data_IF_265432514349
#
_entry.id   IF_265432514349
#
_cell.length_a   1.000
_cell.length_b   1.000
_cell.length_c   1.000
_cell.angle_alpha   90.00
_cell.angle_beta   90.00
_cell.angle_gamma   90.00
#
_symmetry.space_group_name_H-M   'P 1'
#
loop_
_entity.id
_entity.type
_entity.pdbx_description
1 polymer ?
#
# COMPACT_ATOMS: atom_id res chain seq x y z
N UNK A 1 -38.15 34.33 -8.02
CA UNK A 1 -36.56 33.70 -8.51
C UNK A 1 -37.08 32.71 -9.33
N UNK A 2 -36.08 33.24 -10.48
CA UNK A 2 -35.79 31.77 -11.45
C UNK A 2 -34.35 30.67 -11.13
N UNK A 3 -34.71 29.90 -11.86
CA UNK A 3 -33.89 29.23 -11.73
C UNK A 3 -32.56 29.60 -12.71
N UNK A 4 -31.50 29.53 -12.25
CA UNK A 4 -29.78 29.66 -13.14
C UNK A 4 -29.34 28.26 -13.12
N UNK A 5 -29.93 27.74 -14.13
CA UNK A 5 -28.99 26.48 -14.96
C UNK A 5 -27.45 26.85 -15.35
N UNK A 6 -26.88 26.97 -14.42
CA UNK A 6 -25.78 27.19 -15.08
C UNK A 6 -25.00 25.59 -15.05
N UNK A 7 -24.72 25.38 -16.50
CA UNK A 7 -23.63 24.36 -16.46
C UNK A 7 -21.92 25.13 -16.67
N UNK A 8 -21.08 24.03 -15.94
CA UNK A 8 -19.98 24.48 -15.94
C UNK A 8 -19.34 24.71 -17.26
N UNK A 9 -19.13 25.51 -17.38
CA UNK A 9 -18.00 25.35 -18.65
C UNK A 9 -16.84 25.34 -18.25
N UNK A 10 -15.97 24.42 -19.25
CA UNK A 10 -14.50 24.25 -18.92
C UNK A 10 -13.43 23.95 -17.51
N UNK A 11 -13.92 23.32 -17.19
CA UNK A 11 -12.80 22.67 -16.06
C UNK A 11 -11.92 21.23 -16.56
N UNK A 12 -11.23 21.76 -17.79
CA UNK A 12 -10.63 20.42 -18.92
C UNK A 12 -8.90 20.74 -18.12
N UNK A 13 -8.92 21.59 -16.76
CA UNK A 13 -7.47 21.61 -16.97
C UNK A 13 -6.93 21.01 -15.65
N UNK A 14 -7.83 20.45 -14.64
CA UNK A 14 -7.04 20.18 -13.13
C UNK A 14 -7.92 19.02 -13.07
N UNK A 15 -7.91 17.77 -14.05
CA UNK A 15 -8.20 16.25 -13.54
C UNK A 15 -6.68 15.72 -13.94
N UNK A 16 -6.50 14.78 -12.50
CA UNK A 16 -4.97 13.76 -12.85
C UNK A 16 -5.49 13.16 -13.83
N UNK A 17 -4.27 12.81 -14.51
CA UNK A 17 -4.22 11.80 -15.70
C UNK A 17 -4.67 10.33 -15.31
N UNK A 18 -5.64 9.47 -15.63
CA UNK A 18 -5.87 8.58 -15.29
C UNK A 18 -7.71 8.43 -13.92
N UNK A 19 -7.50 9.87 -14.02
CA UNK A 19 -8.79 9.64 -13.36
C UNK A 19 -9.85 9.60 -13.50
N UNK A 20 -10.12 9.93 -15.18
CA UNK A 20 -11.20 9.55 -15.90
C UNK A 20 -11.72 8.09 -16.13
N UNK A 21 -10.63 7.48 -16.76
CA UNK A 21 -10.47 6.40 -16.71
C UNK A 21 -11.08 5.18 -15.24
N UNK A 22 -10.67 5.79 -14.67
CA UNK A 22 -10.65 5.15 -12.82
C UNK A 22 -12.58 5.82 -12.55
N UNK A 23 -12.91 6.84 -12.82
CA UNK A 23 -13.69 7.32 -12.56
C UNK A 23 -14.89 6.43 -13.81
N UNK A 24 -14.47 6.40 -14.95
CA UNK A 24 -15.39 5.07 -16.29
C UNK A 24 -15.51 3.89 -15.37
N UNK A 25 -14.14 2.81 -14.98
CA UNK A 25 -14.28 1.89 -14.21
C UNK A 25 -15.37 1.81 -13.25
N UNK A 26 -15.13 2.66 -12.20
CA UNK A 26 -16.17 2.57 -11.21
C UNK A 26 -17.72 3.13 -11.75
N UNK A 27 -17.90 3.87 -12.56
CA UNK A 27 -19.48 4.02 -13.26
C UNK A 27 -19.62 2.27 -13.76
N UNK A 28 -18.82 2.02 -14.21
CA UNK A 28 -19.26 0.83 -15.55
C UNK A 28 -19.60 -0.19 -14.06
N UNK A 29 -18.61 -0.09 -13.15
CA UNK A 29 -18.96 -1.55 -12.06
C UNK A 29 -20.23 -1.16 -11.35
N UNK A 30 -20.74 0.23 -10.66
CA UNK A 30 -21.81 0.58 -9.99
C UNK A 30 -22.94 1.26 -10.26
N UNK A 31 -22.63 1.01 -12.14
CA UNK A 31 -24.59 1.06 -12.68
C UNK A 31 -25.26 -0.10 -12.58
N UNK A 32 -24.91 -1.10 -12.29
CA UNK A 32 -25.58 -2.14 -12.64
C UNK A 32 -26.96 -2.20 -11.47
N UNK A 33 -27.24 -1.29 -10.86
CA UNK A 33 -28.51 -1.04 -9.80
C UNK A 33 -28.77 0.00 -9.23
N UNK A 34 -30.18 -0.19 -9.03
CA UNK A 34 -30.84 1.29 -8.89
C UNK A 34 -30.59 2.18 -7.26
N UNK A 35 -28.97 2.48 -7.17
CA UNK A 35 -28.40 2.98 -6.62
C UNK A 35 -28.91 4.90 -6.44
N UNK A 36 -28.65 5.26 -4.72
CA UNK A 36 -29.36 6.63 -4.91
C UNK A 36 -28.04 7.85 -5.54
N UNK A 37 -28.45 8.80 -5.80
CA UNK A 37 -27.36 9.75 -6.37
C UNK A 37 -26.15 9.92 -5.02
N UNK A 38 -27.27 10.14 -3.93
CA UNK A 38 -26.28 10.17 -2.92
C UNK A 38 -24.80 8.92 -2.84
N UNK A 39 -25.47 8.01 -3.22
CA UNK A 39 -24.47 6.33 -2.99
C UNK A 39 -23.49 7.21 -4.06
N UNK A 40 -23.58 7.64 -5.25
CA UNK A 40 -22.52 7.32 -6.29
C UNK A 40 -21.82 8.69 -5.97
N UNK A 41 -22.68 10.24 -5.74
CA UNK A 41 -21.73 10.93 -4.75
C UNK A 41 -20.45 10.77 -4.31
N UNK A 42 -20.98 9.68 -3.20
CA UNK A 42 -19.97 9.63 -2.22
C UNK A 42 -18.74 8.24 -2.56
N UNK A 43 -18.90 7.31 -3.52
CA UNK A 43 -18.11 6.65 -4.20
C UNK A 43 -17.47 7.78 -4.96
N UNK A 44 -17.69 9.21 -5.83
CA UNK A 44 -17.09 9.70 -6.62
C UNK A 44 -16.20 10.79 -5.46
N UNK A 45 -16.49 11.13 -4.40
CA UNK A 45 -15.62 11.54 -3.08
C UNK A 45 -14.21 11.24 -2.69
N UNK A 46 -14.73 9.63 -2.70
CA UNK A 46 -13.66 8.61 -1.96
C UNK A 46 -12.89 8.33 -3.03
N UNK A 47 -13.28 8.00 -5.01
CA UNK A 47 -12.49 7.67 -5.71
C UNK A 47 -11.27 9.30 -5.65
N UNK A 48 -11.97 10.66 -5.34
CA UNK A 48 -10.70 11.46 -5.87
C UNK A 48 -10.07 11.45 -5.02
N UNK A 49 -10.52 10.68 -3.28
CA UNK A 49 -9.83 11.08 -2.35
C UNK A 49 -8.79 10.47 -2.37
N UNK A 50 -8.68 8.77 -2.74
CA UNK A 50 -7.58 8.65 -3.19
C UNK A 50 -6.71 8.23 -4.24
N UNK A 51 -7.41 8.96 -5.19
CA UNK A 51 -5.99 10.00 -5.98
C UNK A 51 -5.37 10.36 -5.52
N UNK A 52 -5.93 11.78 -4.73
CA UNK A 52 -5.16 12.79 -4.08
C UNK A 52 -4.29 11.80 -2.98
N UNK A 53 -4.31 10.95 -2.48
CA UNK A 53 -3.82 10.39 -1.57
C UNK A 53 -2.62 9.41 -2.27
N UNK A 54 -2.70 9.13 -3.50
CA UNK A 54 -1.60 8.42 -4.61
C UNK A 54 -0.84 9.34 -4.73
N UNK A 55 -1.83 10.76 -5.53
CA UNK A 55 -0.34 11.46 -5.52
C UNK A 55 0.57 12.34 -4.49
N UNK A 56 0.03 12.73 -3.41
CA UNK A 56 0.69 12.27 -2.17
C UNK A 56 1.53 11.46 -1.53
N UNK A 57 1.56 10.34 -2.14
CA UNK A 57 2.39 8.80 -1.65
C UNK A 57 3.22 8.69 -2.05
N UNK A 58 3.81 9.55 -3.70
CA UNK A 58 4.52 9.47 -5.01
C UNK A 58 5.73 10.81 -4.09
N UNK A 59 5.46 11.36 -3.22
CA UNK A 59 6.16 12.54 -2.92
C UNK A 59 7.53 11.93 -1.48
N UNK A 60 7.16 10.62 -0.76
CA UNK A 60 7.76 9.95 -0.13
C UNK A 60 8.99 9.28 -1.32
N UNK A 61 10.17 9.73 -0.42
CA UNK A 61 11.46 9.17 -1.27
C UNK A 61 11.20 7.44 -1.25
N UNK A 62 11.15 6.69 0.24
CA UNK A 62 11.09 5.99 0.34
C UNK A 62 10.10 5.00 0.02
N UNK A 63 9.70 3.98 -1.18
CA UNK A 63 8.97 3.40 -1.40
C UNK A 63 8.14 2.44 -0.48
N UNK A 64 8.64 2.30 0.58
CA UNK A 64 8.06 1.29 1.99
C UNK A 64 6.80 2.30 2.63
N UNK A 65 7.77 3.46 2.63
CA UNK A 65 6.81 4.84 3.41
C UNK A 65 5.77 4.90 3.13
N UNK A 66 5.90 4.88 1.38
CA UNK A 66 4.81 5.49 0.37
C UNK A 66 3.59 4.46 0.86
N UNK A 67 4.20 3.55 0.67
CA UNK A 67 2.78 2.22 1.16
C UNK A 67 2.19 2.23 2.29
N UNK A 68 3.03 2.21 3.23
CA UNK A 68 2.90 2.22 4.80
C UNK A 68 1.79 3.78 5.00
N UNK A 69 1.94 5.06 3.97
CA UNK A 69 1.13 6.16 4.23
C UNK A 69 -0.23 5.82 3.28
N UNK A 70 -0.48 4.69 2.34
CA UNK A 70 -1.58 4.26 1.72
C UNK A 70 -2.45 3.45 2.23
N UNK A 71 -1.86 2.33 3.38
CA UNK A 71 -2.40 1.28 4.30
C UNK A 71 -3.04 2.36 4.88
N UNK A 72 -2.33 3.38 5.82
CA UNK A 72 -2.91 3.79 7.03
C UNK A 72 -4.13 4.95 6.50
N UNK A 73 -4.18 5.06 5.31
CA UNK A 73 -5.20 6.29 5.34
C UNK A 73 -6.45 5.33 4.47
N UNK A 74 -5.83 4.60 3.66
CA UNK A 74 -7.35 3.84 3.21
C UNK A 74 -7.60 3.07 3.87
N UNK A 75 -7.15 1.95 4.96
CA UNK A 75 -8.05 1.71 6.22
C UNK A 75 -8.60 2.72 6.64
N UNK A 76 -8.23 4.17 7.26
CA UNK A 76 -8.78 4.58 8.64
C UNK A 76 -10.34 5.32 7.02
N UNK A 77 -10.34 5.43 5.81
CA UNK A 77 -11.42 5.38 4.72
C UNK A 77 -12.42 4.06 5.61
N UNK A 78 -11.92 2.70 5.10
CA UNK A 78 -12.45 1.74 5.05
C UNK A 78 -12.78 1.40 6.25
N UNK A 79 -12.65 1.53 7.31
CA UNK A 79 -13.09 1.59 8.63
C UNK A 79 -14.01 2.63 9.21
N UNK A 80 -13.99 3.89 8.48
CA UNK A 80 -15.38 4.94 8.72
C UNK A 80 -16.63 5.19 8.06
N UNK A 81 -16.75 3.94 6.86
CA UNK A 81 -17.38 3.78 5.82
C UNK A 81 -18.06 2.40 6.51
N UNK A 82 -17.29 1.31 7.15
CA UNK A 82 -17.60 0.39 7.56
C UNK A 82 -18.80 0.73 8.98
N UNK A 83 -18.30 1.12 9.79
CA UNK A 83 -18.63 1.82 11.42
C UNK A 83 -19.61 3.03 11.05
N UNK A 84 -20.10 3.17 9.89
CA UNK A 84 -21.39 4.07 9.52
C UNK A 84 -22.25 3.90 8.85
N UNK A 85 -23.43 4.50 8.64
CA UNK A 85 -24.62 4.43 7.69
C UNK A 85 -24.15 4.13 6.19
N UNK A 86 -22.86 5.04 5.73
CA UNK A 86 -22.53 4.92 4.56
C UNK A 86 -21.82 3.21 4.12
N UNK A 87 -21.76 1.79 5.04
CA UNK A 87 -21.91 1.10 4.71
C UNK A 87 -22.98 0.72 3.62
N UNK A 88 -24.62 0.98 4.29
CA UNK A 88 -25.16 0.87 3.35
C UNK A 88 -25.44 1.31 2.04
N UNK A 89 -24.98 2.90 1.96
CA UNK A 89 -24.78 3.33 0.61
C UNK A 89 -23.71 3.00 -0.19
N UNK A 90 -22.79 2.54 0.15
CA UNK A 90 -21.31 1.81 -0.23
C UNK A 90 -21.40 0.12 -0.84
N UNK A 91 -22.18 -0.52 -0.43
CA UNK A 91 -22.02 -1.71 -0.27
C UNK A 91 -21.21 -2.50 0.27
N UNK A 92 -21.55 -4.18 0.49
CA UNK A 92 -20.40 -4.85 1.31
C UNK A 92 -19.33 -4.93 0.09
N UNK A 93 -19.70 -5.05 -1.28
CA UNK A 93 -18.67 -5.45 -2.26
C UNK A 93 -17.88 -3.93 -2.35
N UNK A 94 -17.80 -2.88 -2.34
CA UNK A 94 -16.73 -1.69 -2.11
C UNK A 94 -16.10 -1.73 -0.80
N UNK A 95 -16.48 -2.58 0.43
CA UNK A 95 -15.65 -2.86 1.53
C UNK A 95 -14.31 -3.85 1.28
N UNK A 96 -15.09 -4.88 0.63
CA UNK A 96 -14.25 -5.84 0.31
C UNK A 96 -13.26 -5.51 -1.09
N UNK A 97 -13.63 -4.80 -1.89
CA UNK A 97 -12.48 -4.45 -3.02
C UNK A 97 -11.27 -3.17 -2.29
N UNK A 98 -11.87 -2.21 -1.25
CA UNK A 98 -10.73 -1.60 -0.37
C UNK A 98 -9.99 -1.90 0.17
N UNK A 99 -11.11 -3.10 1.35
CA UNK A 99 -10.09 -3.89 1.97
C UNK A 99 -8.76 -4.61 1.78
N UNK A 100 -9.10 -5.27 0.20
CA UNK A 100 -8.02 -5.87 -0.65
C UNK A 100 -6.98 -5.13 -0.69
N UNK A 101 -7.54 -3.60 -1.18
CA UNK A 101 -6.12 -2.66 -1.92
C UNK A 101 -5.18 -2.26 -0.48
N UNK A 102 -6.05 -2.24 0.95
CA UNK A 102 -5.30 -2.20 2.30
C UNK A 102 -4.10 -3.28 2.56
N UNK A 103 -4.77 -4.49 2.07
CA UNK A 103 -3.64 -5.61 2.38
C UNK A 103 -2.55 -5.56 1.46
N UNK A 104 -2.87 -5.23 -0.16
CA UNK A 104 -2.22 -5.18 -1.28
C UNK A 104 -0.93 -3.74 -0.40
N UNK A 105 -1.48 -2.86 -0.31
CA UNK A 105 -0.14 -1.91 0.38
C UNK A 105 0.24 -2.44 1.46
N UNK A 106 0.14 -3.09 2.38
CA UNK A 106 0.36 -3.91 3.26
C UNK A 106 1.66 -4.73 3.31
N UNK A 107 1.45 -5.74 1.62
CA UNK A 107 2.10 -6.47 1.11
C UNK A 107 3.67 -6.25 0.61
N UNK A 108 2.80 -4.73 -0.09
CA UNK A 108 4.24 -3.91 -0.97
C UNK A 108 5.01 -3.12 0.19
N UNK A 109 4.57 -2.82 0.89
CA UNK A 109 5.29 -2.56 2.52
C UNK A 109 6.33 -3.51 2.73
N UNK A 110 6.25 -4.05 3.01
CA UNK A 110 6.77 -5.14 3.99
C UNK A 110 7.75 -5.78 2.83
N UNK A 111 7.43 -6.00 1.59
CA UNK A 111 8.19 -6.37 0.64
C UNK A 111 9.06 -5.51 -0.20
N UNK A 112 8.92 -4.14 0.24
CA UNK A 112 9.61 -2.75 -0.08
C UNK A 112 10.95 -2.66 1.10
N UNK A 113 10.25 -3.10 2.24
CA UNK A 113 10.92 -3.08 3.54
C UNK A 113 12.23 -4.15 3.58
N UNK A 114 12.08 -5.03 3.21
CA UNK A 114 12.48 -6.36 3.35
C UNK A 114 13.47 -6.56 2.21
N UNK A 115 13.22 -6.34 1.26
CA UNK A 115 13.78 -6.51 0.15
C UNK A 115 15.36 -6.98 -0.13
N UNK A 116 15.90 -6.00 0.51
CA UNK A 116 17.30 -5.78 0.67
C UNK A 116 18.09 -6.24 1.83
N UNK A 117 17.47 -6.68 3.24
CA UNK A 117 18.20 -7.52 4.22
C UNK A 117 18.01 -8.82 3.88
N UNK A 118 16.75 -9.03 2.88
CA UNK A 118 16.53 -10.90 2.13
C UNK A 118 17.67 -10.97 1.32
N UNK A 119 17.67 -9.96 0.41
CA UNK A 119 18.57 -10.39 -0.51
C UNK A 119 20.27 -10.81 0.05
N UNK A 120 20.47 -10.17 1.18
CA UNK A 120 21.61 -10.82 1.68
C UNK A 120 22.13 -12.27 2.25
N UNK A 121 20.32 -12.72 2.42
CA UNK A 121 20.75 -14.08 2.67
C UNK A 121 20.41 -15.12 1.38
N UNK A 122 20.13 -14.76 -0.10
CA UNK A 122 20.21 -15.57 -1.03
C UNK A 122 21.90 -16.30 -1.15
N UNK A 123 21.63 -17.37 -1.93
CA UNK A 123 23.03 -18.21 -2.00
C UNK A 123 23.80 -17.77 -3.07
N UNK A 124 23.16 -17.04 -3.69
CA UNK A 124 23.69 -16.54 -5.13
C UNK A 124 25.11 -15.98 -5.21
N UNK A 125 26.55 -16.54 -5.29
CA UNK A 125 27.55 -15.79 -4.81
C UNK A 125 28.22 -16.39 -4.00
N UNK A 126 27.94 -17.58 -3.07
CA UNK A 126 28.76 -17.80 -1.76
C UNK A 126 29.41 -18.52 -2.22
N UNK A 127 29.61 -19.57 -3.91
CA UNK A 127 30.46 -20.42 -4.44
C UNK A 127 31.12 -19.84 -5.17
N UNK A 128 33.24 -20.47 -4.65
CA UNK A 128 33.69 -20.47 -5.50
C UNK A 128 33.91 -21.15 -6.50
N UNK A 129 33.15 -20.85 -7.98
CA UNK A 129 33.52 -21.61 -9.34
C UNK A 129 34.95 -22.12 -9.58
N UNK A 130 35.91 -22.49 -9.08
CA UNK A 130 37.20 -22.74 -9.80
C UNK A 130 38.63 -23.99 -8.85
N UNK A 131 37.87 -24.33 -7.89
CA UNK A 131 39.14 -25.48 -7.39
C UNK A 131 38.35 -26.46 -6.32
N UNK A 132 39.08 -27.29 -6.31
CA UNK A 132 38.31 -28.90 -6.31
C UNK A 132 37.58 -28.79 -4.62
N UNK A 133 37.39 -28.07 -4.26
CA UNK A 133 36.39 -27.75 -3.32
C UNK A 133 35.53 -26.86 -3.09
N UNK A 134 34.05 -27.71 -3.13
CA UNK A 134 33.03 -27.15 -3.35
C UNK A 134 32.77 -26.40 -1.89
N UNK A 135 33.36 -26.03 -1.59
CA UNK A 135 33.41 -24.64 -0.25
C UNK A 135 32.55 -23.17 -0.51
N UNK A 136 32.29 -23.18 0.40
CA UNK A 136 31.33 -21.86 1.19
C UNK A 136 32.86 -20.88 1.67
N UNK A 137 32.97 -19.31 1.02
CA UNK A 137 34.07 -18.70 0.91
C UNK A 137 33.91 -18.03 2.61
N UNK A 138 34.26 -18.66 3.30
CA UNK A 138 34.41 -17.71 4.74
C UNK A 138 34.03 -15.83 4.62
N UNK A 139 35.63 -15.60 3.96
CA UNK A 139 34.94 -13.97 3.48
C UNK A 139 33.97 -13.28 3.01
N UNK A 140 33.34 -13.92 2.21
CA UNK A 140 31.99 -14.28 1.35
C UNK A 140 31.07 -13.99 2.64
N UNK A 141 30.89 -14.58 3.13
CA UNK A 141 29.97 -15.07 4.58
C UNK A 141 30.32 -13.72 5.30
N UNK A 142 31.18 -13.34 5.38
CA UNK A 142 31.85 -12.58 6.83
C UNK A 142 31.27 -10.98 6.41
N UNK A 143 31.16 -11.23 4.65
CA UNK A 143 30.71 -9.51 3.87
C UNK A 143 29.05 -9.84 3.91
N UNK A 144 28.54 -10.85 3.46
CA UNK A 144 26.75 -11.01 3.98
C UNK A 144 26.61 -10.75 4.79
N UNK A 145 27.29 -11.20 6.30
CA UNK A 145 26.73 -10.73 7.51
C UNK A 145 26.68 -9.38 7.55
N UNK A 146 27.56 -8.59 7.23
CA UNK A 146 27.98 -7.41 7.39
C UNK A 146 26.83 -6.61 6.83
N UNK A 147 26.74 -6.62 5.65
CA UNK A 147 25.56 -5.90 4.32
C UNK A 147 24.68 -6.65 5.20
N UNK A 148 23.94 -7.74 5.84
CA UNK A 148 22.85 -7.63 6.37
C UNK A 148 22.48 -7.14 7.58
N UNK A 149 23.61 -6.90 8.64
CA UNK A 149 23.47 -6.16 9.51
C UNK A 149 23.22 -4.82 9.31
N UNK A 150 23.63 -4.68 8.36
CA UNK A 150 23.32 -2.61 7.72
C UNK A 150 22.28 -2.28 7.49
N UNK A 151 21.58 -3.21 6.64
CA UNK A 151 20.69 -3.41 6.22
C UNK A 151 19.44 -3.56 7.04
N UNK A 152 19.82 -4.61 8.50
CA UNK A 152 18.37 -4.66 9.13
C UNK A 152 18.65 -3.33 10.34
N UNK A 153 19.41 -2.94 10.77
CA UNK A 153 19.78 -1.74 11.40
C UNK A 153 19.01 -0.91 10.60
N UNK A 154 19.20 -0.50 9.22
CA UNK A 154 18.55 0.61 8.26
C UNK A 154 16.97 0.51 8.60
N UNK A 155 16.72 -0.76 7.98
CA UNK A 155 15.21 -0.85 8.28
C UNK A 155 14.55 -0.57 9.87
N UNK A 156 14.88 -1.24 10.88
CA UNK A 156 14.81 -1.20 12.55
C UNK A 156 14.74 0.43 12.69
N UNK A 157 15.50 1.18 12.41
CA UNK A 157 16.35 2.53 12.26
C UNK A 157 14.48 3.53 11.65
N UNK A 158 14.12 3.00 11.09
CA UNK A 158 13.51 3.69 9.85
C UNK A 158 12.21 3.30 10.54
N UNK A 159 11.53 1.80 10.42
CA UNK A 159 10.97 1.56 11.08
C UNK A 159 10.23 1.83 12.50
N UNK A 160 10.95 2.22 13.44
CA UNK A 160 11.43 2.89 15.06
C UNK A 160 10.59 4.36 14.98
N UNK A 161 10.71 4.91 13.88
CA UNK A 161 10.27 6.34 13.19
C UNK A 161 8.69 6.59 12.73
N UNK A 162 7.98 4.88 12.62
CA UNK A 162 6.75 5.49 11.85
C UNK A 162 5.19 5.02 12.69
N UNK A 163 4.55 5.56 11.99
CA UNK A 163 3.07 5.53 13.18
C UNK A 163 2.42 4.88 12.52
N UNK A 164 1.64 3.64 13.09
CA UNK A 164 0.59 3.04 12.67
C UNK A 164 -0.72 3.25 14.23
N UNK A 165 -1.44 4.06 13.35
CA UNK A 165 -2.68 4.74 14.18
C UNK A 165 -3.68 3.43 15.10
N UNK A 166 -3.99 3.13 13.96
CA UNK A 166 -4.80 2.22 14.22
C UNK A 166 -4.45 0.92 14.98
N UNK A 167 -5.01 0.24 16.22
CA UNK A 167 -4.48 -0.84 16.64
C UNK A 167 -4.27 -2.17 16.41
N UNK A 168 -5.99 -2.31 15.58
CA UNK A 168 -6.00 -3.52 14.94
C UNK A 168 -4.75 -3.88 13.63
N UNK A 169 -4.58 -2.42 12.82
CA UNK A 169 -3.67 -2.60 11.79
C UNK A 169 -2.03 -2.58 12.20
N UNK A 170 -1.73 -2.12 13.04
CA UNK A 170 -0.32 -2.11 14.31
C UNK A 170 -0.66 -3.72 14.53
N UNK A 171 -1.06 -3.94 15.27
CA UNK A 171 -1.07 -6.12 15.31
C UNK A 171 -0.95 -6.27 14.32
N UNK A 172 -1.82 -6.54 13.47
CA UNK A 172 -1.64 -7.40 12.02
C UNK A 172 -0.38 -7.01 11.30
N UNK A 173 0.03 -6.08 11.16
CA UNK A 173 1.31 -5.53 10.52
C UNK A 173 2.64 -6.06 11.46
N UNK A 174 2.48 -6.03 12.75
CA UNK A 174 3.43 -6.49 14.08
C UNK A 174 3.52 -7.89 13.66
N UNK A 175 2.55 -9.07 13.56
CA UNK A 175 2.58 -9.98 13.89
C UNK A 175 3.50 -10.53 12.50
N UNK A 176 2.68 -10.25 11.26
CA UNK A 176 3.18 -9.95 10.01
C UNK A 176 4.67 -9.80 9.74
N UNK A 177 5.20 -9.01 10.04
CA UNK A 177 6.40 -8.77 10.16
C UNK A 177 7.18 -9.62 10.77
N UNK A 178 7.23 -10.13 12.26
CA UNK A 178 7.75 -11.24 12.50
C UNK A 178 7.62 -12.50 11.88
N UNK A 179 6.57 -12.65 10.90
CA UNK A 179 6.40 -13.98 10.19
C UNK A 179 7.70 -13.92 9.50
N UNK A 180 7.50 -12.92 8.64
CA UNK A 180 8.50 -12.87 7.27
C UNK A 180 9.88 -13.16 7.61
N UNK A 181 10.23 -12.28 8.94
CA UNK A 181 11.98 -12.51 8.93
C UNK A 181 11.66 -14.07 10.08
N UNK A 182 10.74 -14.83 10.49
CA UNK A 182 11.04 -16.65 11.00
C UNK A 182 10.95 -17.16 9.98
N UNK A 183 10.29 -16.98 8.66
CA UNK A 183 10.16 -17.48 7.66
C UNK A 183 11.82 -17.51 6.67
N UNK A 184 12.26 -16.69 6.67
CA UNK A 184 13.67 -16.27 6.21
C UNK A 184 15.06 -16.56 6.68
N UNK A 185 14.46 -17.24 8.03
CA UNK A 185 16.07 -17.82 8.49
C UNK A 185 15.97 -19.19 8.33
N UNK A 186 14.74 -20.22 7.71
CA UNK A 186 14.78 -21.31 7.31
C UNK A 186 14.63 -21.98 6.10
#
# INVERSE_FOLDING_TARGET
MKLIVNKPSQTSKFLPEGLMDSIEEYTKVFDSGNRSLLSLHLIWVTVILQHNLEGKSKLYKDVSLSHLFMMNNLHYIVQKVKNSDLRALMGDDWLRKHSGKVRQHATNYQRATWIKVLSCLRDEGIHVSGSFSSGVSKSALKERFKSFNAAFEDVHRSQAAWIIPDPQLREETSHFNSREIATSVQ
#
